data_IF_798980486880
#
_entry.id   IF_798980486880
#
_cell.length_a   1.000
_cell.length_b   1.000
_cell.length_c   1.000
_cell.angle_alpha   90.00
_cell.angle_beta   90.00
_cell.angle_gamma   90.00
#
_symmetry.space_group_name_H-M   'P 1'
#
loop_
_entity.id
_entity.type
_entity.pdbx_description
1 polymer ?
#
# COMPACT_ATOMS: atom_id res chain seq x y z
N UNK A 1 22.60 -1.60 9.62
CA UNK A 1 21.31 -1.68 9.94
C UNK A 1 21.33 -2.81 11.23
N UNK A 2 21.39 -2.60 12.56
CA UNK A 2 21.49 -3.77 13.39
C UNK A 2 20.37 -4.66 13.42
N UNK A 3 19.04 -3.97 13.29
CA UNK A 3 17.97 -4.96 13.63
C UNK A 3 17.69 -5.84 12.68
N UNK A 4 18.67 -4.85 10.82
CA UNK A 4 18.22 -5.66 9.82
C UNK A 4 19.17 -7.35 9.61
N UNK A 5 20.30 -6.88 10.19
CA UNK A 5 21.33 -7.81 10.30
C UNK A 5 20.72 -8.86 11.67
N UNK A 6 20.38 -8.83 12.70
CA UNK A 6 20.08 -9.65 13.85
C UNK A 6 18.30 -10.36 12.88
N UNK A 7 17.68 -9.70 11.96
CA UNK A 7 16.29 -10.03 11.33
C UNK A 7 17.06 -11.14 10.46
N UNK A 8 18.12 -11.55 9.94
CA UNK A 8 18.98 -12.54 8.52
C UNK A 8 19.53 -13.22 9.42
N UNK A 9 19.92 -13.22 10.99
CA UNK A 9 20.56 -14.18 11.12
C UNK A 9 22.25 -13.91 11.88
N UNK A 10 22.18 -12.50 12.10
CA UNK A 10 23.82 -12.21 11.96
C UNK A 10 23.48 -12.15 13.53
N UNK A 11 24.52 -12.97 14.33
CA UNK A 11 24.82 -12.62 16.13
C UNK A 11 25.86 -11.54 16.10
N UNK A 12 26.49 -11.12 15.30
CA UNK A 12 27.44 -10.00 15.66
C UNK A 12 26.97 -8.46 14.42
N UNK A 13 27.03 -7.67 15.12
CA UNK A 13 27.57 -6.78 14.28
C UNK A 13 28.73 -6.45 13.02
N UNK A 14 28.00 -6.48 11.78
CA UNK A 14 28.87 -6.26 10.55
C UNK A 14 28.78 -4.77 9.85
N UNK A 15 30.29 -4.69 9.64
CA UNK A 15 30.07 -3.62 8.98
C UNK A 15 30.12 -3.59 7.19
N UNK A 16 29.71 -4.78 6.83
CA UNK A 16 29.31 -5.16 5.49
C UNK A 16 27.25 -5.22 5.22
N UNK A 17 26.88 -4.65 4.35
CA UNK A 17 25.63 -4.97 4.37
C UNK A 17 25.49 -6.76 3.45
N UNK A 18 24.63 -7.34 4.33
CA UNK A 18 24.60 -8.68 3.96
C UNK A 18 23.72 -9.04 3.05
N UNK A 19 23.19 -7.86 2.30
CA UNK A 19 22.50 -8.04 1.26
C UNK A 19 21.91 -6.58 0.80
N UNK A 20 21.80 -6.41 -0.75
CA UNK A 20 21.45 -5.02 -1.14
C UNK A 20 20.01 -4.76 -0.39
N UNK A 21 20.05 -3.70 -0.27
CA UNK A 21 18.54 -2.96 0.36
C UNK A 21 17.38 -3.16 -0.30
N UNK A 22 17.88 -3.66 -2.01
CA UNK A 22 16.38 -3.58 -3.00
C UNK A 22 16.34 -4.92 -3.71
N UNK A 23 16.87 -6.22 -2.57
CA UNK A 23 16.68 -7.54 -2.78
C UNK A 23 15.44 -8.04 -2.65
N UNK A 24 15.07 -7.82 -1.11
CA UNK A 24 13.65 -8.31 -1.22
C UNK A 24 12.52 -7.73 -1.65
N UNK A 25 12.57 -6.50 -2.56
CA UNK A 25 11.90 -5.76 -3.41
C UNK A 25 11.85 -6.68 -4.54
N UNK A 26 13.40 -6.77 -5.56
CA UNK A 26 13.56 -7.51 -6.33
C UNK A 26 12.60 -9.15 -6.60
N UNK A 27 12.98 -9.90 -5.17
CA UNK A 27 12.66 -11.18 -4.75
C UNK A 27 11.14 -10.90 -5.00
N UNK A 28 10.39 -9.80 -4.66
CA UNK A 28 8.62 -9.86 -4.12
C UNK A 28 8.09 -9.80 -5.55
N UNK A 29 9.35 -8.87 -6.44
CA UNK A 29 8.45 -8.85 -7.72
C UNK A 29 8.81 -9.91 -8.52
N UNK A 30 9.66 -10.75 -8.33
CA UNK A 30 10.03 -11.87 -9.32
C UNK A 30 8.87 -13.21 -8.69
N UNK A 31 8.60 -12.95 -7.57
CA UNK A 31 7.90 -14.04 -6.82
C UNK A 31 6.55 -14.25 -7.81
N UNK A 32 5.74 -13.14 -7.89
CA UNK A 32 3.95 -13.11 -8.29
C UNK A 32 3.20 -13.83 -7.27
N UNK A 33 1.80 -13.74 -7.62
CA UNK A 33 1.30 -14.76 -6.70
C UNK A 33 1.33 -15.89 -6.78
N UNK A 34 1.14 -16.82 -7.82
CA UNK A 34 1.53 -18.04 -8.61
C UNK A 34 2.62 -18.51 -7.49
N UNK A 35 3.44 -18.23 -7.47
CA UNK A 35 4.86 -18.54 -6.81
C UNK A 35 4.65 -18.74 -5.15
N UNK A 36 4.02 -17.53 -4.65
CA UNK A 36 4.06 -17.34 -3.78
C UNK A 36 3.02 -18.36 -2.69
N UNK A 37 1.55 -18.72 -3.67
CA UNK A 37 0.92 -20.00 -3.05
C UNK A 37 1.30 -20.87 -3.55
N UNK A 38 2.72 -21.09 -4.04
CA UNK A 38 3.20 -22.57 -4.09
C UNK A 38 4.10 -22.61 -3.23
N UNK A 39 4.88 -21.97 -2.40
CA UNK A 39 5.95 -21.69 -1.50
C UNK A 39 4.76 -22.07 -0.66
N UNK A 40 3.52 -21.36 0.18
CA UNK A 40 2.76 -21.48 0.88
C UNK A 40 2.05 -23.03 1.02
N UNK A 41 1.99 -23.80 0.01
CA UNK A 41 1.12 -24.82 -0.27
C UNK A 41 2.38 -26.13 0.15
N UNK A 42 4.13 -25.83 -0.04
CA UNK A 42 4.85 -26.46 -0.06
C UNK A 42 5.24 -26.18 1.80
N UNK A 43 5.59 -25.44 2.16
CA UNK A 43 5.31 -24.94 3.59
C UNK A 43 4.41 -25.81 4.23
N UNK A 44 2.96 -26.04 4.30
CA UNK A 44 2.42 -27.06 4.69
C UNK A 44 2.38 -28.42 4.43
N UNK A 45 2.93 -28.70 3.26
CA UNK A 45 3.18 -30.14 3.34
C UNK A 45 4.50 -30.37 3.40
N UNK A 46 5.47 -29.42 4.12
CA UNK A 46 6.99 -29.84 5.22
C UNK A 46 6.55 -29.74 6.20
N UNK A 47 5.39 -29.16 6.59
CA UNK A 47 5.13 -29.34 7.94
C UNK A 47 4.25 -30.82 8.11
N UNK A 48 3.98 -31.04 7.39
CA UNK A 48 2.87 -32.32 7.62
C UNK A 48 3.77 -33.82 7.63
N UNK A 49 5.09 -33.77 6.94
CA UNK A 49 6.12 -34.32 6.25
C UNK A 49 7.33 -34.74 7.64
N UNK A 50 7.50 -33.22 8.43
CA UNK A 50 8.05 -33.14 9.55
C UNK A 50 7.19 -33.55 10.89
N UNK A 51 5.69 -34.20 10.20
CA UNK A 51 4.98 -34.40 11.74
C UNK A 51 4.87 -33.14 13.06
N UNK A 52 4.95 -31.64 12.12
CA UNK A 52 4.67 -30.77 12.96
C UNK A 52 2.96 -30.49 12.63
N UNK A 53 2.06 -30.41 11.61
CA UNK A 53 0.85 -30.50 11.30
C UNK A 53 0.27 -32.01 10.82
N UNK A 54 -1.13 -32.50 11.11
CA UNK A 54 -1.64 -33.53 10.51
C UNK A 54 -2.59 -32.81 9.64
N UNK A 55 -3.00 -33.35 8.63
CA UNK A 55 -3.79 -33.06 7.28
C UNK A 55 -5.30 -32.46 7.84
N UNK A 56 -5.78 -33.13 8.98
CA UNK A 56 -6.92 -33.34 9.28
C UNK A 56 -6.58 -31.51 10.03
N UNK A 57 -6.14 -31.05 11.26
CA UNK A 57 -5.37 -29.62 11.52
C UNK A 57 -6.07 -29.00 10.77
N UNK A 58 -6.08 -28.73 9.25
CA UNK A 58 -6.43 -27.84 8.38
C UNK A 58 -7.56 -27.95 7.40
N UNK A 59 -8.99 -28.83 8.37
CA UNK A 59 -9.80 -28.58 7.82
C UNK A 59 -11.23 -28.12 8.38
N UNK A 60 -10.76 -27.54 9.92
CA UNK A 60 -11.16 -26.79 10.28
C UNK A 60 -10.92 -25.37 10.99
N UNK A 61 -11.00 -24.15 9.86
CA UNK A 61 -10.61 -23.00 9.85
C UNK A 61 -11.05 -22.00 10.35
N UNK A 62 -9.79 -20.61 10.54
CA UNK A 62 -10.93 -19.25 11.39
C UNK A 62 -10.62 -18.68 10.07
N UNK A 63 -11.62 -17.69 9.21
CA UNK A 63 -11.10 -17.30 8.16
C UNK A 63 -11.06 -15.37 8.72
N UNK A 64 -10.44 -14.53 8.36
CA UNK A 64 -10.57 -13.49 9.44
C UNK A 64 -10.06 -12.15 7.77
N UNK A 65 -10.61 -10.92 7.92
CA UNK A 65 -10.20 -10.49 6.72
C UNK A 65 -9.50 -9.12 7.78
N UNK A 66 -8.59 -9.21 7.52
CA UNK A 66 -7.45 -7.68 7.98
C UNK A 66 -7.30 -6.68 6.73
N UNK A 67 -6.23 -6.20 7.20
CA UNK A 67 -5.65 -4.75 6.32
C UNK A 67 -4.32 -5.24 6.44
N UNK A 68 -3.52 -5.80 5.08
CA UNK A 68 -1.92 -5.43 5.24
C UNK A 68 -1.49 -3.93 4.86
N UNK A 69 -1.32 -3.19 6.02
CA UNK A 69 -0.96 -1.63 6.13
C UNK A 69 0.16 -2.01 5.08
N UNK A 70 0.11 -0.74 4.07
CA UNK A 70 1.58 -0.32 3.39
C UNK A 70 2.29 1.05 4.20
N UNK A 71 3.58 1.02 4.21
CA UNK A 71 4.44 1.95 4.82
C UNK A 71 4.41 3.30 3.97
N UNK A 72 2.98 4.02 4.17
CA UNK A 72 2.51 5.40 4.38
C UNK A 72 2.52 6.35 4.98
N UNK A 73 2.86 7.59 4.73
CA UNK A 73 2.74 8.38 5.73
C UNK A 73 0.79 8.84 5.54
N UNK A 74 0.36 9.41 7.18
CA UNK A 74 -0.93 9.53 6.86
C UNK A 74 -1.33 10.69 5.67
N UNK A 75 -2.13 9.98 4.85
CA UNK A 75 -2.60 11.15 3.34
C UNK A 75 -3.45 11.98 3.63
N UNK A 76 -2.91 13.22 3.83
CA UNK A 76 -3.93 14.46 4.01
C UNK A 76 -3.65 14.96 2.35
N UNK A 77 -4.55 16.12 1.65
CA UNK A 77 -4.57 16.32 0.52
C UNK A 77 -4.08 17.42 0.25
N UNK A 78 -3.56 18.26 1.02
CA UNK A 78 -2.59 19.12 1.46
C UNK A 78 -1.44 18.98 1.34
N UNK A 79 -0.69 17.49 1.91
CA UNK A 79 1.06 17.21 1.74
C UNK A 79 0.85 16.18 0.40
N UNK A 80 -0.39 15.71 0.01
CA UNK A 80 -0.29 14.97 -1.36
C UNK A 80 0.07 15.54 -2.53
N UNK A 81 -0.65 16.98 -2.45
CA UNK A 81 -0.63 17.89 -3.51
C UNK A 81 0.93 18.28 -3.81
N UNK A 82 1.68 18.96 -2.55
CA UNK A 82 2.33 19.12 -2.27
C UNK A 82 3.93 18.19 -3.00
N UNK A 83 3.44 16.64 -2.65
CA UNK A 83 4.29 16.28 -2.72
C UNK A 83 4.55 15.80 -4.03
N UNK A 84 3.65 15.98 -5.05
CA UNK A 84 2.85 15.60 -6.50
C UNK A 84 3.56 16.44 -7.11
N UNK A 85 3.59 17.69 -6.27
CA UNK A 85 4.71 18.81 -7.32
C UNK A 85 6.00 18.91 -7.49
N UNK A 86 6.58 18.42 -5.95
CA UNK A 86 7.90 18.14 -5.98
C UNK A 86 8.26 16.69 -6.60
N UNK A 87 7.90 15.89 -6.67
CA UNK A 87 7.85 14.66 -7.24
C UNK A 87 7.74 15.73 -8.84
N UNK A 88 7.30 16.12 -9.23
CA UNK A 88 7.16 17.05 -10.69
C UNK A 88 8.32 17.39 -11.45
N UNK A 89 8.31 18.59 -10.18
CA UNK A 89 9.69 19.47 -10.37
C UNK A 89 10.84 18.75 -10.22
N UNK A 90 11.20 17.72 -9.69
CA UNK A 90 12.22 16.89 -9.64
C UNK A 90 12.48 16.06 -11.22
N UNK A 91 11.63 15.40 -11.73
CA UNK A 91 11.14 14.88 -12.35
C UNK A 91 11.67 15.82 -14.00
N UNK A 92 10.96 17.07 -14.15
CA UNK A 92 11.30 17.84 -14.89
C UNK A 92 12.53 18.17 -15.05
N UNK A 93 13.73 18.79 -13.78
CA UNK A 93 14.66 18.53 -13.76
C UNK A 93 15.89 17.73 -14.16
N UNK A 94 15.36 16.40 -14.12
CA UNK A 94 15.80 15.45 -14.71
C UNK A 94 16.04 14.77 -15.91
N UNK A 95 14.90 15.76 -16.75
CA UNK A 95 14.63 15.54 -18.38
C UNK A 95 14.76 16.93 -18.72
N UNK A 96 15.71 17.74 -18.34
CA UNK A 96 15.68 19.05 -18.66
C UNK A 96 15.07 20.60 -18.88
N UNK A 97 13.63 20.17 -18.42
CA UNK A 97 12.73 21.15 -18.63
C UNK A 97 12.49 22.34 -17.68
N UNK A 98 12.98 23.01 -18.25
CA UNK A 98 12.54 24.41 -17.30
C UNK A 98 11.37 24.80 -17.22
N UNK A 99 11.36 24.92 -16.04
CA UNK A 99 9.65 25.08 -15.65
C UNK A 99 9.46 26.86 -15.29
N UNK A 100 8.44 27.39 -15.33
CA UNK A 100 8.09 28.65 -15.47
C UNK A 100 8.18 29.02 -13.91
N UNK A 101 7.91 28.30 -12.91
CA UNK A 101 8.01 28.49 -11.77
C UNK A 101 7.69 27.01 -11.07
N UNK A 102 8.48 26.67 -10.17
CA UNK A 102 8.61 25.52 -9.41
C UNK A 102 7.94 25.35 -8.32
N UNK A 103 7.59 26.61 -7.49
CA UNK A 103 6.96 27.00 -6.15
C UNK A 103 7.45 26.69 -5.19
N UNK A 104 8.73 26.00 -5.31
CA UNK A 104 8.99 25.38 -3.78
C UNK A 104 9.21 25.54 -2.91
N UNK A 105 9.68 27.17 -2.41
CA UNK A 105 9.61 28.04 -1.28
C UNK A 105 8.21 28.32 -0.98
N UNK A 106 7.00 28.58 -1.48
CA UNK A 106 5.66 29.25 -1.19
C UNK A 106 5.02 28.25 -1.11
N UNK A 107 5.27 27.28 -1.75
CA UNK A 107 4.44 25.64 -1.34
C UNK A 107 4.79 24.99 -0.44
N UNK A 108 5.86 25.16 0.21
CA UNK A 108 6.07 24.70 1.76
C UNK A 108 5.73 25.44 2.71
N UNK A 109 5.66 27.14 2.60
CA UNK A 109 5.07 27.92 2.99
C UNK A 109 4.02 27.57 3.17
N UNK A 110 2.98 27.13 2.46
CA UNK A 110 1.02 27.28 2.15
C UNK A 110 1.18 26.05 3.21
N UNK A 111 2.04 24.71 2.38
CA UNK A 111 1.65 23.31 3.54
C UNK A 111 1.84 23.37 5.19
N UNK A 112 2.95 24.27 5.44
CA UNK A 112 3.24 24.29 7.23
C UNK A 112 2.14 25.37 7.04
N UNK A 113 1.47 26.38 6.63
CA UNK A 113 0.30 27.47 7.51
C UNK A 113 -0.86 26.14 7.40
N UNK A 114 -1.44 25.69 6.37
CA UNK A 114 -2.24 24.80 6.30
C UNK A 114 -2.39 23.56 7.63
N UNK A 115 -1.36 23.11 7.56
CA UNK A 115 -1.18 21.96 8.73
C UNK A 115 -1.74 22.87 10.48
N UNK A 116 -0.69 23.98 10.83
CA UNK A 116 -1.01 24.68 11.88
C UNK A 116 -2.55 25.44 11.85
N UNK A 117 -2.92 25.71 10.41
CA UNK A 117 -4.36 26.20 11.10
C UNK A 117 -5.24 25.13 11.44
N UNK A 118 -4.92 23.64 10.23
CA UNK A 118 -5.93 22.80 10.80
C UNK A 118 -6.08 22.33 12.39
N UNK A 119 -4.37 22.30 12.68
CA UNK A 119 -4.53 21.74 13.91
C UNK A 119 -4.91 22.64 14.51
N UNK A 120 -5.18 24.24 14.72
CA UNK A 120 -5.93 25.15 15.65
C UNK A 120 -7.56 24.74 14.95
N UNK A 121 -7.72 24.02 14.25
CA UNK A 121 -9.53 24.11 14.24
C UNK A 121 -9.45 25.46 13.00
N UNK A 122 -8.72 26.17 12.57
CA UNK A 122 -9.18 26.91 11.70
C UNK A 122 -9.16 27.10 10.34
N UNK A 123 -10.75 26.04 10.32
CA UNK A 123 -10.75 25.69 8.65
C UNK A 123 -10.75 26.30 7.36
N UNK A 124 -11.45 27.83 7.82
CA UNK A 124 -11.35 28.75 6.99
C UNK A 124 -10.26 28.94 6.33
N UNK A 125 -9.03 29.28 6.94
CA UNK A 125 -8.07 29.89 6.86
C UNK A 125 -7.00 28.39 5.77
N UNK A 126 -7.34 27.41 6.64
CA UNK A 126 -6.42 26.15 6.19
C UNK A 126 -7.09 25.97 4.87
N UNK A 127 -8.24 25.90 4.30
CA UNK A 127 -8.99 25.95 2.83
C UNK A 127 -8.34 26.86 2.16
N UNK A 128 -8.09 28.06 2.45
CA UNK A 128 -7.29 29.19 1.87
C UNK A 128 -5.84 28.26 1.38
N UNK A 129 -5.53 27.73 1.93
CA UNK A 129 -4.04 27.33 1.81
C UNK A 129 -4.10 26.28 0.61
N UNK A 130 -4.80 25.43 1.44
CA UNK A 130 -5.58 24.33 0.41
C UNK A 130 -5.70 24.35 -1.35
N UNK A 131 -6.81 26.02 -1.54
CA UNK A 131 -6.62 26.14 -2.85
C UNK A 131 -5.34 26.47 -3.31
N UNK A 132 -4.88 27.38 -2.43
CA UNK A 132 -3.54 27.71 -2.99
C UNK A 132 -2.31 26.57 -3.43
N UNK A 133 -2.54 25.78 -2.51
CA UNK A 133 -1.45 24.25 -3.27
C UNK A 133 -2.07 23.74 -4.49
N UNK A 134 -3.31 23.35 -4.62
CA UNK A 134 -4.30 22.85 -5.56
C UNK A 134 -3.66 24.20 -6.93
N UNK A 135 -4.18 25.22 -6.82
CA UNK A 135 -3.47 26.15 -7.70
C UNK A 135 -1.98 25.97 -8.13
N UNK A 136 -0.98 25.90 -7.13
CA UNK A 136 0.34 25.57 -7.98
C UNK A 136 0.38 24.15 -8.29
N UNK A 137 -0.35 23.68 -7.39
CA UNK A 137 -0.06 21.96 -8.56
C UNK A 137 -0.59 21.77 -10.15
N UNK A 138 -1.67 22.41 -10.11
CA UNK A 138 -2.41 22.89 -11.90
C UNK A 138 -1.45 23.58 -12.62
N UNK A 139 -0.60 24.73 -11.93
CA UNK A 139 0.18 25.85 -12.52
C UNK A 139 1.04 24.40 -13.01
N UNK A 140 2.36 24.21 -12.06
CA UNK A 140 2.92 22.92 -12.69
C UNK A 140 2.73 21.87 -13.46
N UNK A 141 1.73 21.06 -13.58
CA UNK A 141 1.08 20.34 -14.59
C UNK A 141 1.07 20.48 -15.74
N UNK A 142 0.01 22.21 -15.93
CA UNK A 142 0.32 22.85 -17.36
C UNK A 142 1.27 23.38 -18.04
N UNK A 143 2.13 23.33 -17.19
CA UNK A 143 3.63 24.29 -17.48
C UNK A 143 4.10 22.98 -18.51
N UNK A 144 4.84 21.57 -17.61
CA UNK A 144 4.98 20.40 -17.86
C UNK A 144 4.00 20.02 -19.16
N UNK A 145 2.53 19.59 -19.17
CA UNK A 145 2.09 19.65 -20.46
C UNK A 145 2.31 20.09 -21.63
N UNK A 146 2.51 21.36 -21.35
CA UNK A 146 2.74 22.25 -22.93
C UNK A 146 3.99 22.06 -22.94
N UNK A 147 4.99 21.54 -22.16
CA UNK A 147 6.72 21.64 -22.39
C UNK A 147 7.19 20.07 -22.86
N UNK A 148 6.03 19.09 -22.80
CA UNK A 148 6.21 17.89 -23.28
C UNK A 148 5.34 17.67 -24.93
N UNK A 149 4.63 18.65 -24.96
CA UNK A 149 3.82 18.40 -26.12
C UNK A 149 4.73 18.51 -27.40
N UNK A 150 4.44 17.58 -28.57
CA UNK A 150 5.78 17.63 -30.09
C UNK A 150 6.68 16.43 -29.20
N UNK A 151 7.14 16.02 -27.83
CA UNK A 151 8.20 15.26 -27.55
C UNK A 151 7.48 14.15 -27.12
N UNK A 152 7.38 12.87 -27.90
CA UNK A 152 6.77 11.53 -27.64
C UNK A 152 7.94 10.64 -26.30
N UNK A 153 9.15 10.97 -26.93
CA UNK A 153 10.27 10.20 -25.92
C UNK A 153 10.03 10.73 -23.97
N UNK A 154 9.41 12.06 -24.11
CA UNK A 154 9.08 12.62 -22.80
C UNK A 154 7.72 11.93 -22.52
N UNK A 155 6.77 11.38 -23.19
CA UNK A 155 5.38 11.09 -22.78
C UNK A 155 5.94 10.05 -21.69
N UNK A 156 6.08 9.18 -22.12
CA UNK A 156 6.79 7.41 -21.27
C UNK A 156 6.93 7.98 -19.60
N UNK A 157 7.67 8.58 -19.56
CA UNK A 157 8.65 9.28 -18.38
C UNK A 157 7.60 9.80 -16.96
N UNK A 158 6.61 11.02 -18.09
CA UNK A 158 5.83 11.84 -17.05
C UNK A 158 3.99 10.90 -17.03
N UNK A 159 3.71 10.31 -18.01
CA UNK A 159 2.61 9.45 -18.47
C UNK A 159 1.62 9.38 -16.90
N UNK A 160 2.21 8.43 -16.12
CA UNK A 160 1.81 7.90 -14.84
C UNK A 160 1.97 9.00 -13.33
N UNK A 161 3.27 10.35 -13.45
CA UNK A 161 3.22 10.89 -12.79
C UNK A 161 2.29 12.05 -12.62
N UNK A 162 1.93 12.81 -13.99
CA UNK A 162 0.85 13.23 -14.34
C UNK A 162 -0.60 12.91 -14.27
N UNK A 163 -0.82 11.62 -14.57
CA UNK A 163 -1.88 11.12 -14.12
C UNK A 163 -1.96 11.15 -12.74
N UNK A 164 -1.15 10.66 -11.81
CA UNK A 164 -1.62 11.09 -10.74
C UNK A 164 -1.58 11.79 -9.66
N UNK A 165 -0.83 13.08 -10.65
CA UNK A 165 -0.88 14.23 -10.03
C UNK A 165 -2.01 14.62 -10.16
N UNK A 166 -2.59 14.91 -11.17
CA UNK A 166 -4.47 15.24 -11.65
C UNK A 166 -5.13 14.54 -11.03
N UNK A 167 -4.90 13.10 -10.62
CA UNK A 167 -6.28 12.76 -9.71
C UNK A 167 -5.82 13.61 -8.59
N UNK A 168 -4.59 13.86 -7.52
CA UNK A 168 -4.74 14.28 -6.62
C UNK A 168 -5.02 15.40 -6.58
N UNK A 169 -5.09 16.30 -7.32
CA UNK A 169 -5.23 17.87 -7.46
C UNK A 169 -6.95 17.94 -7.82
N UNK A 170 -7.60 16.92 -8.57
CA UNK A 170 -8.90 16.83 -8.78
C UNK A 170 -9.96 15.77 -7.92
N UNK A 171 -9.47 15.31 -6.48
CA UNK A 171 -9.83 14.18 -5.50
C UNK A 171 -10.66 15.36 -4.81
N UNK A 172 -11.66 14.80 -4.25
CA UNK A 172 -12.77 16.14 -3.75
C UNK A 172 -12.38 15.34 -2.54
N UNK A 173 -13.06 15.85 -1.14
CA UNK A 173 -13.28 15.76 -0.04
C UNK A 173 -14.79 14.30 0.12
N UNK A 174 -14.44 13.09 0.61
CA UNK A 174 -15.25 11.93 1.05
C UNK A 174 -15.65 11.52 -0.48
N UNK A 175 -14.68 11.40 -1.50
CA UNK A 175 -14.59 10.66 -2.33
C UNK A 175 -13.98 9.10 -2.25
N UNK A 176 -14.77 8.73 -2.68
CA UNK A 176 -14.70 6.96 -2.66
C UNK A 176 -14.16 6.22 -3.89
N UNK A 177 -13.31 5.03 -3.41
CA UNK A 177 -13.11 4.58 -4.69
C UNK A 177 -11.34 4.95 -5.85
N UNK A 178 -11.90 6.05 -6.47
CA UNK A 178 -10.51 6.97 -7.06
C UNK A 178 -9.39 7.13 -6.17
N UNK A 179 -9.85 7.80 -4.77
CA UNK A 179 -8.86 8.73 -4.41
C UNK A 179 -7.46 8.41 -4.14
N UNK A 180 -6.46 8.84 -4.44
CA UNK A 180 -5.05 8.91 -4.13
C UNK A 180 -4.74 8.80 -2.90
N UNK A 181 -4.59 7.78 -2.05
CA UNK A 181 -3.55 8.17 -0.62
C UNK A 181 -2.46 8.19 -0.65
N UNK A 182 -1.58 7.59 -1.40
CA UNK A 182 -0.10 7.52 -1.80
C UNK A 182 0.65 7.58 -3.11
N UNK A 183 1.46 8.62 -3.42
CA UNK A 183 1.72 8.82 -4.91
C UNK A 183 3.15 7.67 -5.18
N UNK A 184 3.75 6.99 -4.15
CA UNK A 184 4.61 5.76 -4.27
C UNK A 184 3.90 4.44 -4.16
N UNK A 185 2.64 4.52 -4.10
CA UNK A 185 1.73 3.14 -3.72
C UNK A 185 0.18 3.68 -4.28
N UNK A 186 0.26 3.83 -5.27
CA UNK A 186 -1.08 4.25 -5.67
C UNK A 186 -2.31 3.06 -5.80
N UNK A 187 -2.22 1.88 -5.40
CA UNK A 187 -2.77 0.82 -5.13
C UNK A 187 -3.29 0.74 -3.97
N UNK A 188 -3.19 1.80 -3.18
CA UNK A 188 -3.28 1.94 -1.54
C UNK A 188 -4.85 2.62 -0.90
N UNK A 189 -5.79 1.57 -0.64
CA UNK A 189 -6.96 1.86 0.31
C UNK A 189 -7.09 2.23 1.10
N UNK A 190 -8.25 2.95 1.64
CA UNK A 190 -8.56 3.61 2.98
C UNK A 190 -9.41 2.32 3.74
N UNK A 191 -9.33 2.14 4.47
CA UNK A 191 -9.94 0.97 4.66
C UNK A 191 -10.66 1.13 6.55
N UNK A 192 -12.20 1.37 6.95
CA UNK A 192 -12.90 1.19 8.37
C UNK A 192 -12.60 -0.38 8.72
N UNK A 193 -12.74 -0.44 9.71
CA UNK A 193 -12.43 -2.00 10.23
C UNK A 193 -13.21 -1.59 12.06
N UNK A 194 -14.00 -0.13 12.20
CA UNK A 194 -14.66 0.06 12.94
C UNK A 194 -13.49 0.11 14.32
N UNK A 195 -12.54 -0.43 14.47
CA UNK A 195 -11.45 0.33 15.88
C UNK A 195 -11.74 1.67 16.43
N UNK A 196 -12.32 1.92 17.43
CA UNK A 196 -12.42 3.21 18.10
C UNK A 196 -11.09 4.00 18.45
N UNK A 197 -10.05 3.40 18.22
CA UNK A 197 -8.52 4.10 18.47
C UNK A 197 -7.80 4.69 16.86
N UNK A 198 -8.10 3.48 16.03
CA UNK A 198 -7.43 3.66 14.19
C UNK A 198 -9.03 3.45 13.69
N UNK A 199 -9.19 4.44 13.25
CA UNK A 199 -10.77 4.08 12.78
C UNK A 199 -10.57 3.89 11.25
N UNK A 200 -9.43 4.21 10.57
CA UNK A 200 -9.11 3.87 9.26
C UNK A 200 -7.55 3.54 9.38
N UNK A 201 -7.41 2.42 8.29
CA UNK A 201 -5.80 2.05 8.16
C UNK A 201 -5.34 1.99 6.35
N UNK A 202 -4.60 1.95 6.23
CA UNK A 202 -4.01 2.50 5.15
C UNK A 202 -3.15 1.42 4.16
N UNK A 203 -3.54 0.69 3.10
CA UNK A 203 -3.33 -0.82 2.98
C UNK A 203 -3.87 -1.48 1.70
N UNK A 204 -3.99 -2.70 1.53
CA UNK A 204 -4.88 -3.64 0.69
C UNK A 204 -5.83 -4.01 2.18
N UNK A 205 -6.69 -4.92 1.61
CA UNK A 205 -7.33 -5.80 2.76
C UNK A 205 -7.12 -7.23 1.73
N UNK A 206 -6.64 -7.99 3.26
CA UNK A 206 -6.36 -9.34 2.99
C UNK A 206 -7.65 -10.27 3.59
N UNK A 207 -7.22 -11.40 3.33
CA UNK A 207 -7.58 -12.39 3.71
C UNK A 207 -6.73 -13.50 4.97
N UNK A 208 -6.83 -13.98 5.73
CA UNK A 208 -5.93 -14.78 6.31
C UNK A 208 -6.84 -16.34 6.83
N UNK A 209 -6.82 -17.64 6.37
CA UNK A 209 -7.03 -18.71 7.18
C UNK A 209 -6.17 -19.20 7.95
N UNK A 210 -6.53 -19.90 9.30
CA UNK A 210 -5.53 -20.56 9.81
C UNK A 210 -6.60 -21.90 10.53
N UNK A 211 -5.55 -22.78 11.03
CA UNK A 211 -6.30 -23.90 11.55
C UNK A 211 -7.29 -23.31 12.84
N UNK A 212 -8.56 -23.75 13.32
CA UNK A 212 -9.06 -23.42 14.46
C UNK A 212 -8.62 -23.84 15.57
N UNK A 213 -7.60 -25.20 15.40
CA UNK A 213 -6.80 -25.93 16.82
C UNK A 213 -5.57 -25.45 16.48
N UNK A 214 -4.73 -25.75 17.44
CA UNK A 214 -3.20 -25.31 17.11
C UNK A 214 -2.72 -26.87 16.65
N UNK A 215 -1.58 -26.81 15.98
CA UNK A 215 -0.82 -28.26 15.06
C UNK A 215 -0.15 -28.43 16.40
N UNK A 216 0.64 -28.96 16.17
CA UNK A 216 2.02 -29.27 17.27
C UNK A 216 2.95 -29.01 16.86
N UNK A 217 3.20 -28.24 15.85
CA UNK A 217 4.23 -26.87 15.67
C UNK A 217 3.81 -25.71 15.69
N UNK A 218 2.54 -25.49 16.35
CA UNK A 218 1.81 -24.33 16.15
C UNK A 218 1.01 -23.53 15.36
N UNK A 219 1.09 -22.73 15.15
CA UNK A 219 0.10 -21.77 14.66
C UNK A 219 0.42 -21.91 12.94
N UNK A 220 -0.06 -22.25 12.26
CA UNK A 220 0.12 -21.92 10.55
C UNK A 220 -0.97 -21.21 9.99
N UNK A 221 -0.66 -20.83 8.86
CA UNK A 221 -1.45 -19.76 7.70
C UNK A 221 -1.38 -20.62 6.80
N UNK A 222 -2.96 -21.24 6.87
CA UNK A 222 -3.52 -22.51 5.78
C UNK A 222 -3.72 -21.60 4.23
N UNK A 223 -4.22 -20.44 3.92
CA UNK A 223 -4.66 -19.82 3.02
C UNK A 223 -4.05 -18.43 3.20
N UNK A 224 -3.77 -17.41 2.89
CA UNK A 224 -3.60 -15.49 2.20
C UNK A 224 -3.72 -14.98 1.23
N UNK A 225 -4.86 -14.09 1.27
CA UNK A 225 -5.27 -13.44 -0.66
C UNK A 225 -5.14 -12.38 0.00
N UNK A 226 -4.65 -11.36 -0.92
CA UNK A 226 -5.11 -9.43 -1.36
C UNK A 226 -6.64 -9.59 -2.19
N UNK A 227 -7.30 -8.80 -1.23
CA UNK A 227 -8.36 -8.62 -1.76
C UNK A 227 -8.41 -6.93 -2.42
N UNK A 228 -8.00 -6.58 -3.03
CA UNK A 228 -7.93 -5.26 -3.86
C UNK A 228 -9.23 -4.52 -4.29
N UNK A 229 -9.59 -3.43 -4.12
CA UNK A 229 -11.03 -3.25 -4.72
C UNK A 229 -11.82 -2.81 -3.24
N UNK A 230 -11.04 -2.71 -2.14
CA UNK A 230 -12.04 -2.48 -1.02
C UNK A 230 -13.40 -3.24 -0.58
N UNK A 231 -13.49 -4.80 -0.76
CA UNK A 231 -14.81 -5.45 -0.91
C UNK A 231 -14.99 -5.32 0.14
N UNK A 232 -17.09 -5.41 0.39
CA UNK A 232 -17.63 -5.80 1.93
C UNK A 232 -17.06 -6.85 2.13
N UNK A 233 -16.91 -7.20 3.84
CA UNK A 233 -16.12 -8.39 4.20
C UNK A 233 -17.12 -9.65 3.96
N UNK A 234 -18.46 -9.00 4.43
CA UNK A 234 -19.55 -10.54 3.87
C UNK A 234 -19.22 -10.78 2.50
N UNK A 235 -19.17 -10.32 1.55
CA UNK A 235 -18.98 -10.81 0.21
C UNK A 235 -17.80 -11.28 0.07
N UNK A 236 -16.68 -11.67 0.75
CA UNK A 236 -15.41 -12.41 0.45
C UNK A 236 -15.27 -13.66 1.00
N UNK A 237 -16.16 -14.41 1.57
CA UNK A 237 -16.06 -15.94 2.32
C UNK A 237 -16.14 -16.62 0.71
N UNK A 238 -17.07 -16.30 0.16
CA UNK A 238 -17.80 -17.34 -0.97
C UNK A 238 -16.43 -17.80 -1.86
N UNK A 239 -15.81 -16.04 -1.74
CA UNK A 239 -14.77 -15.95 -3.23
C UNK A 239 -13.46 -16.54 -2.54
N UNK A 240 -13.44 -16.82 -1.68
CA UNK A 240 -12.31 -17.45 -1.04
C UNK A 240 -11.76 -18.28 -0.39
N UNK A 241 -13.18 -19.12 0.35
CA UNK A 241 -13.03 -21.18 0.57
C UNK A 241 -12.62 -21.73 -0.60
N UNK A 242 -12.89 -21.48 -2.00
CA UNK A 242 -12.29 -22.08 -3.33
C UNK A 242 -11.16 -22.32 -3.51
N UNK A 243 -10.05 -21.36 -2.95
CA UNK A 243 -9.00 -20.57 -2.72
C UNK A 243 -8.13 -21.31 -1.35
N UNK A 244 -9.28 -21.44 -0.50
CA UNK A 244 -8.35 -21.97 0.62
C UNK A 244 -8.42 -23.55 0.70
N UNK A 245 -9.56 -24.38 0.01
CA UNK A 245 -9.24 -25.92 -0.32
C UNK A 245 -8.40 -26.28 -1.32
N UNK A 246 -8.01 -25.04 -2.71
CA UNK A 246 -7.07 -25.35 -3.37
C UNK A 246 -5.61 -25.47 -2.49
N UNK A 247 -5.48 -24.57 -1.92
CA UNK A 247 -4.05 -24.17 -1.18
C UNK A 247 -4.26 -25.63 0.17
N UNK A 248 -4.79 -26.15 0.81
CA UNK A 248 -4.80 -27.08 1.82
C UNK A 248 -4.49 -28.46 1.04
N UNK A 249 -5.28 -28.68 -0.42
CA UNK A 249 -5.76 -29.64 -1.07
C UNK A 249 -6.72 -30.72 -0.06
N UNK A 250 -7.75 -30.04 0.73
CA UNK A 250 -8.44 -30.75 1.17
C UNK A 250 -9.66 -30.17 1.30
N UNK A 251 -11.21 -30.45 1.66
CA UNK A 251 -12.67 -29.60 1.59
C UNK A 251 -12.71 -29.15 3.09
N UNK A 252 -12.96 -28.06 3.34
CA UNK A 252 -13.37 -27.44 5.05
C UNK A 252 -14.82 -28.10 5.22
N UNK A 253 -14.31 -29.11 6.25
CA UNK A 253 -15.30 -29.40 7.51
C UNK A 253 -16.44 -28.05 8.34
N UNK A 254 -15.35 -27.40 8.93
CA UNK A 254 -16.19 -26.46 9.82
C UNK A 254 -15.21 -24.89 9.42
N UNK A 255 -15.98 -24.15 9.15
CA UNK A 255 -15.31 -22.62 9.21
C UNK A 255 -15.99 -21.43 10.22
N UNK A 256 -15.02 -21.00 10.67
CA UNK A 256 -15.57 -19.89 11.87
C UNK A 256 -14.90 -18.74 11.02
N UNK A 257 -15.48 -17.63 10.99
CA UNK A 257 -15.49 -16.24 10.86
C UNK A 257 -16.52 -15.14 11.66
N UNK A 258 -15.55 -14.01 11.87
CA UNK A 258 -16.11 -12.75 12.19
C UNK A 258 -17.31 -12.36 11.35
N UNK A 259 -18.37 -12.05 11.89
CA UNK A 259 -19.42 -11.63 10.85
C UNK A 259 -19.23 -9.83 10.89
#
# INVERSE_FOLDING_TARGET
NPYYQLFCGEEFFQHHLVFDRTSLTRWRLRMGEERLTALLQESLAAATRLGAAKPADFRAVIVDTTVQEKAITFPTDAKLMHRARERLVKLAGKHGIRLRQSYARVGKIALIKHQRYAHAKQFKRANRQLKRLRTMLGAVIRDITRKIAGRPELMAPFGLPLSLARRVRDQRQRERGRKVYSLHAPEVECIGKGKAHKPYEFGVKVSVATPLYRSRGGQFVAHIKALPGNPYDGHTLATILPAIENSIGANLAKIVADA
#
